data_IF_014034347081
#
_entry.id   IF_014034347081
#
_cell.length_a   1.000
_cell.length_b   1.000
_cell.length_c   1.000
_cell.angle_alpha   90.00
_cell.angle_beta   90.00
_cell.angle_gamma   90.00
#
_symmetry.space_group_name_H-M   'P 1'
#
loop_
_entity.id
_entity.type
_entity.pdbx_description
1 polymer ?
#
# COMPACT_ATOMS: atom_id res chain seq x y z
N UNK A 1 58.74 -46.31 -41.79
CA UNK A 1 58.48 -44.66 -42.42
C UNK A 1 56.99 -44.65 -42.01
N UNK A 2 57.06 -43.34 -41.48
CA UNK A 2 55.88 -43.18 -40.70
C UNK A 2 54.83 -42.51 -41.62
N UNK A 3 53.26 -42.74 -40.91
CA UNK A 3 52.33 -42.10 -41.57
C UNK A 3 51.74 -40.92 -40.42
N UNK A 4 51.41 -40.03 -40.93
CA UNK A 4 51.42 -38.91 -40.25
C UNK A 4 50.03 -38.15 -40.19
N UNK A 5 50.38 -38.26 -38.62
CA UNK A 5 48.76 -37.81 -37.96
C UNK A 5 48.30 -36.59 -38.58
N UNK A 6 47.20 -36.55 -39.17
CA UNK A 6 46.12 -35.13 -39.28
C UNK A 6 45.87 -34.61 -38.18
N UNK A 7 45.83 -34.10 -37.18
CA UNK A 7 45.22 -33.56 -36.08
C UNK A 7 44.03 -32.61 -36.33
N UNK A 8 42.76 -32.67 -36.40
CA UNK A 8 42.12 -31.92 -36.72
C UNK A 8 41.58 -31.20 -35.77
N UNK A 9 41.72 -30.00 -35.60
CA UNK A 9 41.34 -28.67 -34.14
C UNK A 9 40.34 -27.98 -35.05
N UNK A 10 39.05 -29.26 -34.62
CA UNK A 10 37.66 -28.58 -34.36
C UNK A 10 37.31 -28.17 -32.49
N UNK A 11 38.04 -27.47 -32.09
CA UNK A 11 38.04 -26.26 -31.28
C UNK A 11 36.49 -25.93 -31.48
N UNK A 12 35.39 -26.37 -30.19
CA UNK A 12 33.85 -25.81 -30.86
C UNK A 12 34.17 -24.29 -30.03
N UNK A 13 33.31 -23.54 -31.08
CA UNK A 13 33.35 -22.73 -31.59
C UNK A 13 31.99 -22.16 -30.01
N UNK A 14 32.74 -21.71 -28.78
CA UNK A 14 31.50 -21.17 -27.60
C UNK A 14 30.68 -20.42 -27.97
N UNK A 15 29.47 -20.81 -28.49
CA UNK A 15 28.58 -19.90 -28.80
C UNK A 15 28.54 -18.95 -27.44
N UNK A 16 28.76 -17.63 -27.97
CA UNK A 16 28.62 -16.69 -26.82
C UNK A 16 26.88 -16.30 -26.82
N UNK A 17 26.31 -16.97 -25.79
CA UNK A 17 25.02 -16.61 -25.07
C UNK A 17 24.82 -14.94 -24.56
N UNK A 18 23.95 -14.62 -25.97
CA UNK A 18 23.90 -13.41 -25.77
C UNK A 18 23.34 -12.86 -24.31
N UNK A 19 24.11 -12.29 -22.84
CA UNK A 19 23.48 -11.48 -22.20
C UNK A 19 21.99 -11.41 -22.31
N UNK A 20 20.93 -12.01 -22.36
CA UNK A 20 19.48 -11.84 -22.41
C UNK A 20 19.27 -11.05 -20.83
N UNK A 21 19.22 -9.45 -21.52
CA UNK A 21 19.17 -8.36 -20.70
C UNK A 21 17.79 -8.85 -20.05
N UNK A 22 17.87 -9.64 -19.11
CA UNK A 22 16.27 -10.08 -18.34
C UNK A 22 16.31 -8.93 -17.72
N UNK A 23 15.81 -7.75 -17.70
CA UNK A 23 14.83 -6.43 -16.96
C UNK A 23 14.31 -7.58 -16.21
N UNK A 24 14.75 -7.88 -14.57
CA UNK A 24 13.75 -8.44 -14.07
C UNK A 24 13.20 -6.98 -13.36
N UNK A 25 11.75 -7.06 -13.86
CA UNK A 25 10.47 -6.17 -13.46
C UNK A 25 10.83 -6.28 -12.31
N UNK A 26 11.26 -5.00 -11.12
CA UNK A 26 10.98 -4.37 -9.77
C UNK A 26 9.56 -4.18 -9.51
N UNK A 27 8.75 -4.54 -10.67
CA UNK A 27 7.65 -3.40 -10.47
C UNK A 27 6.50 -4.24 -9.16
N UNK A 28 6.75 -5.47 -8.18
CA UNK A 28 6.06 -6.01 -6.97
C UNK A 28 6.36 -4.66 -6.16
N UNK A 29 7.17 -4.54 -5.99
CA UNK A 29 8.00 -3.57 -4.67
C UNK A 29 7.03 -1.82 -4.73
N UNK A 30 7.57 -1.69 -6.48
CA UNK A 30 6.82 -0.27 -6.11
C UNK A 30 5.20 -0.09 -6.33
N UNK A 31 4.51 -1.04 -6.80
CA UNK A 31 3.02 -0.88 -6.09
C UNK A 31 2.99 -1.49 -4.66
N UNK A 32 3.44 -2.00 -4.15
CA UNK A 32 3.61 -2.14 -2.54
C UNK A 32 3.96 -0.74 -1.69
N UNK A 33 4.74 -0.53 -2.41
CA UNK A 33 4.90 1.08 -1.77
C UNK A 33 4.17 2.04 -1.97
N UNK A 34 3.67 2.24 -2.82
CA UNK A 34 2.75 2.90 -3.48
C UNK A 34 1.60 3.30 -3.03
N UNK A 35 0.88 1.45 -2.70
CA UNK A 35 -0.36 1.73 -1.78
C UNK A 35 -0.36 1.73 -0.72
N UNK A 36 1.06 1.63 0.18
CA UNK A 36 1.10 1.67 1.39
C UNK A 36 0.58 3.14 1.80
N UNK A 37 2.08 3.55 0.76
CA UNK A 37 1.83 5.20 0.87
C UNK A 37 0.34 6.03 0.77
N UNK A 38 -0.27 5.21 0.16
CA UNK A 38 -2.03 5.58 -0.02
C UNK A 38 -2.55 5.71 1.27
N UNK A 39 -1.95 4.44 1.80
CA UNK A 39 -3.19 3.83 2.98
C UNK A 39 -2.40 4.79 4.61
N UNK A 40 -1.10 5.41 4.60
CA UNK A 40 -0.78 6.13 5.56
C UNK A 40 -1.28 7.69 5.40
N UNK A 41 -1.11 7.79 3.90
CA UNK A 41 -1.59 9.33 3.58
C UNK A 41 -3.45 9.66 3.87
N UNK A 42 -4.07 8.04 4.06
CA UNK A 42 -5.56 8.41 4.53
C UNK A 42 -5.35 8.26 5.90
N UNK A 43 -4.76 7.12 6.68
CA UNK A 43 -4.09 7.59 8.13
C UNK A 43 -4.20 8.92 8.86
N UNK A 44 -2.31 9.85 8.26
CA UNK A 44 -2.57 10.83 8.74
C UNK A 44 -3.81 11.69 8.51
N UNK A 45 -4.66 11.41 8.03
CA UNK A 45 -6.12 12.73 7.56
C UNK A 45 -6.87 12.14 8.53
N UNK A 46 -6.98 10.54 8.46
CA UNK A 46 -7.85 10.88 10.23
C UNK A 46 -7.42 10.73 11.06
N UNK A 47 -6.10 10.76 11.76
CA UNK A 47 -5.54 10.98 12.75
C UNK A 47 -5.13 12.88 13.12
N UNK A 48 -5.88 13.56 12.22
CA UNK A 48 -6.10 14.90 12.48
C UNK A 48 -7.58 15.04 12.78
N UNK A 49 -8.27 14.24 12.33
CA UNK A 49 -9.60 14.68 12.59
C UNK A 49 -10.26 14.11 14.07
N UNK A 50 -9.27 12.65 14.47
CA UNK A 50 -9.58 12.51 15.65
C UNK A 50 -8.82 13.97 16.92
N UNK A 51 -7.60 13.87 16.33
CA UNK A 51 -7.62 15.13 16.97
C UNK A 51 -8.49 16.09 17.53
N UNK A 52 -8.67 17.14 16.12
CA UNK A 52 -9.63 17.71 16.52
C UNK A 52 -10.90 16.84 17.23
N UNK A 53 -11.53 16.09 16.95
CA UNK A 53 -12.79 15.53 17.71
C UNK A 53 -12.30 15.50 19.25
N UNK A 54 -11.03 15.40 19.36
CA UNK A 54 -10.62 15.04 21.04
C UNK A 54 -10.49 16.66 21.48
N UNK A 55 -10.31 17.57 20.59
CA UNK A 55 -9.78 19.33 21.49
C UNK A 55 -10.92 19.90 21.13
N UNK A 56 -12.05 19.69 20.52
CA UNK A 56 -13.41 20.55 19.95
C UNK A 56 -14.27 20.24 21.20
N UNK A 57 -15.25 21.10 21.62
CA UNK A 57 -16.53 21.21 21.98
C UNK A 57 -17.33 20.13 21.78
N UNK A 58 -18.48 19.87 22.69
CA UNK A 58 -19.46 19.07 21.77
C UNK A 58 -20.69 20.13 21.29
N UNK A 59 -20.62 21.17 21.31
CA UNK A 59 -21.23 22.31 20.96
C UNK A 59 -20.58 22.80 19.38
N UNK A 60 -19.51 22.63 19.10
CA UNK A 60 -18.40 23.09 18.16
C UNK A 60 -18.94 21.82 17.21
N UNK A 61 -18.40 20.71 17.52
CA UNK A 61 -18.63 19.11 17.29
C UNK A 61 -20.15 19.14 16.61
N UNK A 62 -21.30 19.30 17.02
CA UNK A 62 -22.46 19.40 17.02
C UNK A 62 -22.72 19.83 15.03
N UNK A 63 -22.08 21.34 15.50
CA UNK A 63 -22.31 22.09 14.13
C UNK A 63 -21.30 21.39 12.74
N UNK A 64 -20.69 20.59 13.39
CA UNK A 64 -20.00 20.21 11.86
C UNK A 64 -20.20 18.57 11.91
N UNK A 65 -21.35 18.07 12.93
CA UNK A 65 -21.62 17.02 12.72
C UNK A 65 -21.43 16.12 11.37
N UNK A 66 -22.26 16.21 10.51
CA UNK A 66 -22.55 15.78 8.79
C UNK A 66 -21.10 15.79 8.15
N UNK A 67 -20.62 16.53 8.58
CA UNK A 67 -19.36 16.78 7.93
C UNK A 67 -17.85 16.00 8.34
N UNK A 68 -18.06 15.77 9.53
CA UNK A 68 -16.55 14.79 10.01
C UNK A 68 -17.44 13.95 10.08
N UNK A 69 -18.37 12.84 10.26
CA UNK A 69 -19.07 12.07 9.95
C UNK A 69 -19.07 11.53 8.37
N UNK A 70 -19.65 12.15 7.21
CA UNK A 70 -19.83 12.06 6.00
C UNK A 70 -18.16 11.85 5.82
N UNK A 71 -17.35 12.64 6.14
CA UNK A 71 -15.81 12.51 5.89
C UNK A 71 -14.69 11.26 6.37
N UNK A 72 -15.40 10.98 7.69
CA UNK A 72 -14.68 9.34 8.26
C UNK A 72 -15.27 8.17 7.48
N UNK A 73 -16.86 8.17 7.09
CA UNK A 73 -17.01 7.32 5.98
C UNK A 73 -16.86 7.30 4.60
N UNK A 74 -16.53 8.35 4.04
CA UNK A 74 -15.86 8.71 2.54
C UNK A 74 -14.27 8.18 2.81
N UNK A 75 -13.30 8.04 4.04
CA UNK A 75 -12.43 7.82 4.07
C UNK A 75 -12.12 6.03 4.12
N UNK A 76 -13.63 5.20 5.25
CA UNK A 76 -13.21 4.12 5.45
C UNK A 76 -13.96 2.97 3.68
N UNK A 77 -14.92 4.21 2.77
CA UNK A 77 -15.06 3.61 1.17
C UNK A 77 -14.02 3.35 0.41
N UNK A 78 -12.79 4.74 0.48
CA UNK A 78 -11.67 4.69 0.19
C UNK A 78 -10.59 3.67 0.24
N UNK A 79 -10.81 3.13 2.06
CA UNK A 79 -9.80 2.19 1.74
C UNK A 79 -10.45 1.14 1.57
N UNK A 80 -11.52 0.82 1.66
CA UNK A 80 -12.13 -0.73 1.48
C UNK A 80 -11.81 -0.54 -0.90
N UNK A 81 -12.01 0.02 -1.20
CA UNK A 81 -11.70 0.26 -2.29
C UNK A 81 -10.44 0.02 -3.18
N UNK A 82 -9.29 0.04 -1.90
CA UNK A 82 -7.87 -0.10 -2.44
C UNK A 82 -7.49 -1.67 -2.70
N UNK A 83 -6.81 -1.74 -3.92
CA UNK A 83 -6.66 -3.66 -4.17
C UNK A 83 -5.36 -3.25 -3.24
N UNK A 84 -5.80 -4.90 -2.53
CA UNK A 84 -4.41 -5.17 -2.26
C UNK A 84 -3.42 -6.42 -2.80
N UNK A 85 -3.73 -7.22 -3.97
CA UNK A 85 -3.58 -7.67 -4.75
C UNK A 85 -2.95 -9.41 -3.99
N UNK A 86 -4.02 -9.35 -3.24
CA UNK A 86 -3.44 -10.30 -2.18
C UNK A 86 -2.27 -10.26 -1.13
N UNK A 87 -1.52 -9.12 -1.08
CA UNK A 87 -0.53 -8.59 -0.35
C UNK A 87 -0.63 -8.57 1.38
N UNK A 88 -0.32 -9.35 1.90
CA UNK A 88 -0.95 -9.82 3.01
C UNK A 88 -0.20 -8.65 4.28
N UNK A 89 0.54 -7.94 4.11
CA UNK A 89 0.72 -6.68 4.39
C UNK A 89 -0.25 -5.27 4.16
N UNK A 90 -0.46 -5.29 2.88
CA UNK A 90 -0.86 -4.45 2.47
C UNK A 90 -2.86 -4.38 3.19
N UNK A 91 -3.19 -5.56 3.18
CA UNK A 91 -4.15 -6.12 3.73
C UNK A 91 -4.46 -5.52 4.91
N UNK A 92 -3.83 -5.74 5.78
CA UNK A 92 -3.84 -5.58 7.32
C UNK A 92 -3.40 -4.28 7.54
N UNK A 93 -2.39 -3.70 6.84
CA UNK A 93 -2.13 -2.26 7.08
C UNK A 93 -3.60 -1.87 7.06
N UNK A 94 -4.60 -2.20 5.62
CA UNK A 94 -6.03 -1.59 5.39
C UNK A 94 -6.59 -1.58 6.42
N UNK A 95 -7.38 -2.78 6.70
CA UNK A 95 -7.75 -3.23 7.75
C UNK A 95 -8.01 -2.51 8.93
N UNK A 96 -6.17 -2.56 9.46
CA UNK A 96 -6.37 -2.12 10.89
C UNK A 96 -6.67 -0.25 10.88
N UNK A 97 -6.20 0.61 9.28
CA UNK A 97 -6.78 1.50 9.49
C UNK A 97 -7.95 1.89 9.26
N UNK A 98 -8.97 0.72 8.67
CA UNK A 98 -10.67 1.10 8.73
C UNK A 98 -11.09 0.91 10.27
N UNK A 99 -10.81 0.10 10.77
CA UNK A 99 -10.89 -0.14 12.15
C UNK A 99 -10.68 1.16 13.00
N UNK A 100 -9.29 1.62 13.00
CA UNK A 100 -9.32 2.70 13.49
C UNK A 100 -10.16 4.12 12.91
N UNK A 101 -10.74 4.17 11.93
CA UNK A 101 -11.83 5.24 11.55
C UNK A 101 -13.02 4.74 12.23
N UNK A 102 -13.04 3.53 12.48
CA UNK A 102 -14.55 2.75 13.08
C UNK A 102 -14.60 3.28 14.30
N UNK A 103 -12.80 3.56 14.92
CA UNK A 103 -13.01 3.70 16.41
C UNK A 103 -13.34 5.59 16.64
N UNK A 104 -12.84 6.32 15.70
CA UNK A 104 -12.76 7.65 15.33
C UNK A 104 -14.39 8.12 15.12
N UNK A 105 -14.86 7.40 14.39
CA UNK A 105 -16.69 7.55 14.82
C UNK A 105 -17.70 7.15 15.86
N UNK A 106 -16.87 6.26 16.40
CA UNK A 106 -17.32 5.60 18.23
C UNK A 106 -16.87 6.74 18.84
N UNK A 107 -15.83 7.71 18.78
CA UNK A 107 -15.46 8.33 19.69
C UNK A 107 -16.44 9.48 19.41
N UNK A 108 -16.47 9.98 18.07
CA UNK A 108 -17.29 11.30 17.73
C UNK A 108 -18.35 11.09 18.01
N UNK A 109 -19.33 10.09 17.97
CA UNK A 109 -20.94 10.08 18.39
C UNK A 109 -20.64 9.81 19.85
N UNK A 110 -19.65 9.29 21.03
CA UNK A 110 -19.89 9.38 22.07
C UNK A 110 -19.46 10.41 22.90
N UNK A 111 -18.97 11.98 22.19
CA UNK A 111 -18.42 12.87 22.38
C UNK A 111 -20.05 14.09 22.06
N UNK A 112 -20.59 13.64 21.30
CA UNK A 112 -21.90 14.70 21.02
C UNK A 112 -22.97 14.46 21.43
N UNK A 113 -23.24 13.25 22.67
CA UNK A 113 -24.41 12.56 23.26
C UNK A 113 -23.74 12.24 25.12
N UNK A 114 -22.66 12.64 25.22
CA UNK A 114 -21.96 13.11 26.55
C UNK A 114 -22.48 14.77 26.50
#
# INVERSE_FOLDING_TARGET
MSAINLINDNKPDELQIPDDDRKNENKGDDYESDIIDKILEIRSKIEKIEADIKSKSSEALKAECKIIEETLLQYIIKLDNIDTKSIDKVRDLRKKTILYTQDCLNMFDTKLHS
#
